data_IF_746045709583
#
_entry.id   IF_746045709583
#
_cell.length_a   1.000
_cell.length_b   1.000
_cell.length_c   1.000
_cell.angle_alpha   90.00
_cell.angle_beta   90.00
_cell.angle_gamma   90.00
#
_symmetry.space_group_name_H-M   'P 1'
#
loop_
_entity.id
_entity.type
_entity.pdbx_description
1 polymer ?
#
# COMPACT_ATOMS: atom_id res chain seq x y z
N UNK A 1 -2.04 -47.04 -30.27
CA UNK A 1 -2.06 -46.16 -30.27
C UNK A 1 -2.48 -45.28 -28.87
N UNK A 2 -1.61 -45.20 -28.05
CA UNK A 2 -1.55 -44.71 -26.69
C UNK A 2 -1.74 -43.09 -26.60
N UNK A 3 -3.28 -42.62 -26.14
CA UNK A 3 -3.76 -41.62 -25.81
C UNK A 3 -2.51 -40.68 -24.48
N UNK A 4 -1.73 -39.42 -25.13
CA UNK A 4 -1.08 -38.76 -23.89
C UNK A 4 -2.45 -38.37 -22.42
N UNK A 5 -1.75 -39.50 -21.09
CA UNK A 5 -2.35 -38.42 -20.23
C UNK A 5 -2.03 -36.98 -19.71
N UNK A 6 -3.11 -35.89 -19.83
CA UNK A 6 -2.61 -35.18 -19.37
C UNK A 6 -2.60 -35.02 -17.32
N UNK A 7 -1.37 -34.90 -17.11
CA UNK A 7 -1.16 -34.92 -15.72
C UNK A 7 -1.53 -33.42 -15.60
N UNK A 8 -2.76 -33.10 -14.35
CA UNK A 8 -3.49 -32.20 -14.10
C UNK A 8 -2.51 -31.92 -12.60
N UNK A 9 -1.19 -31.67 -12.91
CA UNK A 9 -0.79 -31.42 -11.41
C UNK A 9 -1.26 -30.47 -10.48
N UNK A 10 -2.63 -30.83 -9.79
CA UNK A 10 -3.24 -29.73 -8.83
C UNK A 10 -2.42 -29.36 -7.64
N UNK A 11 -1.35 -27.63 -8.14
CA UNK A 11 -0.50 -27.46 -7.23
C UNK A 11 -1.79 -26.97 -5.60
N UNK A 12 -0.78 -26.94 -4.61
CA UNK A 12 -2.05 -26.67 -3.46
C UNK A 12 -2.87 -25.58 -3.19
N UNK A 13 -3.96 -25.64 -2.82
CA UNK A 13 -5.55 -24.73 -2.97
C UNK A 13 -5.22 -23.83 -1.91
N UNK A 14 -3.58 -23.86 -1.00
CA UNK A 14 -3.53 -22.66 0.09
C UNK A 14 -2.72 -21.38 0.08
N UNK A 15 -2.53 -21.42 -1.37
CA UNK A 15 -1.72 -20.04 -1.99
C UNK A 15 -2.83 -18.85 -2.33
N UNK A 16 -3.79 -19.65 -3.04
CA UNK A 16 -4.88 -18.78 -3.98
C UNK A 16 -5.86 -17.92 -2.63
N UNK A 17 -6.05 -17.77 -1.94
CA UNK A 17 -6.68 -16.73 -1.33
C UNK A 17 -5.81 -15.43 -0.63
N UNK A 18 -4.47 -15.43 -0.71
CA UNK A 18 -4.05 -14.10 -0.67
C UNK A 18 -4.04 -13.51 -2.20
N UNK A 19 -3.93 -13.97 -2.99
CA UNK A 19 -3.54 -13.71 -4.36
C UNK A 19 -4.71 -13.21 -4.81
N UNK A 20 -5.79 -13.06 -4.49
CA UNK A 20 -6.93 -12.41 -5.03
C UNK A 20 -7.73 -10.90 -4.82
N UNK A 21 -6.77 -10.07 -5.00
CA UNK A 21 -6.97 -8.41 -4.64
C UNK A 21 -8.11 -8.14 -4.40
N UNK A 22 -9.82 -9.19 -4.78
CA UNK A 22 -10.88 -8.28 -4.65
C UNK A 22 -11.25 -7.63 -3.52
N UNK A 23 -10.93 -8.29 -2.34
CA UNK A 23 -11.03 -7.94 -1.33
C UNK A 23 -10.44 -6.20 -0.63
N UNK A 24 -9.65 -6.25 -1.24
CA UNK A 24 -8.51 -4.54 -1.46
C UNK A 24 -9.40 -3.66 -2.51
N UNK A 25 -9.77 -4.30 -3.36
CA UNK A 25 -10.46 -3.37 -4.19
C UNK A 25 -11.79 -2.26 -4.03
N UNK A 26 -11.63 -1.06 -4.55
CA UNK A 26 -12.85 -0.31 -4.25
C UNK A 26 -14.42 -1.40 -5.25
N UNK A 27 -15.33 -1.66 -4.53
CA UNK A 27 -16.34 -1.63 -5.10
C UNK A 27 -16.92 -0.94 -6.43
N UNK A 28 -16.86 0.13 -6.27
CA UNK A 28 -16.89 0.95 -7.31
C UNK A 28 -16.08 1.63 -8.31
N UNK A 29 -14.87 1.06 -8.37
CA UNK A 29 -14.05 1.20 -9.37
C UNK A 29 -14.36 0.80 -11.13
N UNK A 30 -14.65 2.37 -11.36
CA UNK A 30 -14.57 1.44 -12.92
C UNK A 30 -13.40 1.30 -13.92
N UNK A 31 -12.37 0.83 -13.72
CA UNK A 31 -10.87 0.11 -14.05
C UNK A 31 -11.38 -1.61 -13.74
N UNK A 32 -11.45 -1.92 -12.34
CA UNK A 32 -11.32 -3.28 -12.24
C UNK A 32 -12.83 -3.60 -12.00
N UNK A 33 -14.23 -2.93 -11.88
CA UNK A 33 -15.52 -3.45 -11.73
C UNK A 33 -15.26 -4.41 -10.52
N UNK A 34 -14.75 -3.81 -8.94
CA UNK A 34 -14.68 -4.43 -7.86
C UNK A 34 -14.05 -5.64 -7.88
N UNK A 35 -13.37 -6.33 -9.11
CA UNK A 35 -12.37 -7.67 -9.12
C UNK A 35 -10.65 -7.31 -8.59
N UNK A 36 -10.51 -6.07 -8.74
CA UNK A 36 -8.93 -5.65 -8.31
C UNK A 36 -7.90 -5.90 -9.19
N UNK A 37 -8.16 -6.65 -10.38
CA UNK A 37 -6.79 -6.82 -11.83
C UNK A 37 -7.54 -5.98 -12.91
N UNK A 38 -6.72 -5.81 -13.70
CA UNK A 38 -7.01 -4.91 -15.05
C UNK A 38 -6.09 -5.78 -15.56
N UNK A 39 -6.42 -5.99 -16.98
CA UNK A 39 -5.76 -6.40 -18.01
C UNK A 39 -5.14 -5.06 -18.96
N UNK A 40 -4.37 -5.23 -18.71
CA UNK A 40 -3.44 -3.97 -19.54
C UNK A 40 -1.61 -4.88 -20.50
N UNK A 41 -2.42 -4.15 -21.75
CA UNK A 41 -0.88 -4.70 -22.59
C UNK A 41 -0.86 -6.83 -22.82
N UNK A 42 -1.82 -7.43 -22.66
CA UNK A 42 -1.77 -8.80 -22.30
C UNK A 42 -1.00 -9.09 -21.18
N UNK A 43 -0.97 -8.10 -20.61
CA UNK A 43 -0.74 -8.82 -18.99
C UNK A 43 -1.55 -8.22 -17.80
N UNK A 44 -1.99 -9.48 -16.99
CA UNK A 44 -2.45 -9.33 -15.55
C UNK A 44 -2.01 -8.80 -14.87
N UNK A 45 -2.72 -6.91 -14.41
CA UNK A 45 -1.93 -5.99 -13.54
C UNK A 45 -2.85 -6.03 -12.38
N UNK A 46 -2.72 -5.46 -11.30
CA UNK A 46 -3.09 -5.25 -10.01
C UNK A 46 -3.78 -4.21 -10.06
N UNK A 47 -4.77 -4.06 -9.89
CA UNK A 47 -5.12 -2.44 -10.26
C UNK A 47 -5.16 -1.20 -9.25
N UNK A 48 -4.91 -0.14 -9.76
CA UNK A 48 -4.39 1.07 -8.59
C UNK A 48 -5.49 0.92 -7.66
N UNK A 49 -6.27 1.17 -7.56
CA UNK A 49 -7.23 1.26 -6.43
C UNK A 49 -7.03 0.04 -5.20
N UNK A 50 -6.46 -1.04 -5.44
CA UNK A 50 -6.05 -2.33 -4.80
C UNK A 50 -4.62 -1.67 -3.85
N UNK A 51 -3.87 -1.13 -4.82
CA UNK A 51 -2.66 -0.03 -4.35
C UNK A 51 -2.65 0.76 -3.04
N UNK A 52 -3.66 1.80 -3.51
CA UNK A 52 -4.03 2.66 -2.61
C UNK A 52 -4.41 2.06 -1.51
N UNK A 53 -5.51 1.05 -1.25
CA UNK A 53 -6.12 0.56 -0.01
C UNK A 53 -5.09 0.04 1.01
N UNK A 54 -3.51 -1.18 -0.04
CA UNK A 54 -2.69 -1.15 0.60
C UNK A 54 -2.37 0.00 1.39
N UNK A 55 -1.80 0.54 1.04
CA UNK A 55 -1.33 2.21 0.99
C UNK A 55 -1.88 2.86 2.52
N UNK A 56 -3.07 3.07 2.04
CA UNK A 56 -3.69 3.43 3.62
C UNK A 56 -4.20 2.84 4.63
N UNK A 57 -4.14 1.66 4.16
CA UNK A 57 -3.84 0.51 5.52
C UNK A 57 -2.48 0.62 6.06
N UNK A 58 -1.75 0.17 5.82
CA UNK A 58 -0.17 0.86 6.31
C UNK A 58 0.08 2.23 6.70
N UNK A 59 -0.48 3.16 6.32
CA UNK A 59 -0.21 4.89 6.32
C UNK A 59 -1.32 4.79 7.72
N UNK A 60 -2.38 4.43 7.85
CA UNK A 60 -3.09 4.46 9.06
C UNK A 60 -2.41 3.85 10.03
N UNK A 61 -1.77 2.65 10.10
CA UNK A 61 -0.72 2.48 10.88
C UNK A 61 0.19 3.05 11.08
N UNK A 62 1.00 3.57 10.53
CA UNK A 62 2.10 4.50 10.61
C UNK A 62 1.67 6.16 11.61
N UNK A 63 0.44 6.52 10.98
CA UNK A 63 -0.22 7.77 11.81
C UNK A 63 -0.61 7.56 13.12
N UNK A 64 -0.97 6.27 13.62
CA UNK A 64 -1.24 5.99 14.87
C UNK A 64 0.23 5.24 15.45
N UNK A 65 1.26 5.17 15.07
CA UNK A 65 2.65 4.99 15.43
C UNK A 65 2.53 6.58 16.20
N UNK A 66 2.87 6.90 15.00
CA UNK A 66 3.35 8.70 15.49
C UNK A 66 2.51 9.60 16.11
N UNK A 67 1.16 9.22 16.23
CA UNK A 67 0.10 9.86 17.58
C UNK A 67 0.25 9.11 18.62
N UNK A 68 1.51 8.27 19.12
CA UNK A 68 2.14 7.39 20.65
C UNK A 68 1.02 6.41 20.87
N UNK A 69 0.08 6.05 19.90
CA UNK A 69 -0.68 4.89 20.12
C UNK A 69 0.00 3.60 20.02
N UNK A 70 0.01 2.68 21.32
CA UNK A 70 0.64 1.18 21.32
C UNK A 70 -1.03 0.47 20.09
N UNK A 71 -0.30 -0.44 19.30
CA UNK A 71 -1.17 -1.12 18.70
C UNK A 71 -1.11 -2.20 19.23
N UNK A 72 -2.36 -3.37 19.41
CA UNK A 72 -2.25 -4.53 20.31
C UNK A 72 -1.68 -5.45 19.20
N UNK A 73 -0.66 -5.81 19.80
CA UNK A 73 0.14 -6.66 19.24
C UNK A 73 -0.62 -7.95 18.84
N UNK A 74 -0.76 -8.21 17.88
CA UNK A 74 -1.37 -9.42 17.38
C UNK A 74 -0.99 -10.67 17.02
N UNK A 75 0.08 -10.74 16.76
CA UNK A 75 1.25 -11.50 16.78
C UNK A 75 2.89 -11.37 17.14
N UNK A 76 2.69 -11.80 17.75
CA UNK A 76 4.69 -12.75 18.74
C UNK A 76 4.33 -12.08 20.50
N UNK A 77 4.17 -12.86 20.65
CA UNK A 77 4.69 -12.93 23.02
C UNK A 77 6.30 -12.11 22.49
N UNK A 78 6.80 -10.90 22.72
CA UNK A 78 7.98 -10.70 22.98
C UNK A 78 8.64 -12.18 23.28
N UNK A 79 9.61 -12.36 22.22
CA UNK A 79 10.48 -13.28 23.01
C UNK A 79 11.16 -13.06 24.51
N UNK A 80 11.14 -13.32 25.51
CA UNK A 80 11.77 -12.77 26.93
C UNK A 80 12.73 -12.03 26.66
N UNK A 81 13.12 -10.73 27.26
CA UNK A 81 14.05 -10.06 26.37
C UNK A 81 14.21 -9.23 25.27
N UNK A 82 13.90 -8.91 24.40
CA UNK A 82 13.88 -8.61 23.20
C UNK A 82 13.31 -6.51 23.36
N UNK A 83 14.16 -5.89 23.08
CA UNK A 83 13.88 -4.54 23.16
C UNK A 83 13.37 -4.62 21.27
N UNK A 84 12.79 -5.17 20.81
CA UNK A 84 11.91 -4.59 19.30
C UNK A 84 10.77 -4.20 19.72
N UNK A 85 10.63 -2.80 18.98
CA UNK A 85 9.77 -1.83 18.77
C UNK A 85 8.94 -1.64 17.24
N UNK A 86 8.40 -2.86 17.10
CA UNK A 86 8.10 -3.64 15.64
C UNK A 86 7.25 -2.21 14.60
N UNK A 87 6.64 -1.42 15.56
CA UNK A 87 5.72 -0.43 15.32
C UNK A 87 6.56 1.07 15.10
N UNK A 88 7.79 1.06 15.36
CA UNK A 88 8.18 1.96 15.27
C UNK A 88 8.88 1.60 13.91
N UNK A 89 9.61 0.26 14.05
CA UNK A 89 10.27 0.04 13.02
C UNK A 89 9.83 -0.43 11.68
N UNK A 90 8.47 -0.73 11.83
CA UNK A 90 7.76 -0.46 10.73
C UNK A 90 7.26 1.11 10.20
N UNK A 91 7.16 1.51 10.86
CA UNK A 91 7.15 3.40 10.78
C UNK A 91 8.78 3.95 10.23
N UNK A 92 9.98 3.43 10.19
CA UNK A 92 10.89 3.56 9.71
C UNK A 92 11.17 3.44 8.77
N UNK A 93 10.93 1.61 8.68
CA UNK A 93 11.28 1.05 7.12
C UNK A 93 10.28 1.66 6.28
N UNK A 94 9.36 1.95 6.64
CA UNK A 94 8.14 2.84 5.62
C UNK A 94 9.04 4.27 4.97
N UNK A 95 9.24 4.96 5.74
CA UNK A 95 10.02 6.35 5.53
C UNK A 95 11.07 6.06 4.77
N UNK A 96 11.91 4.98 5.10
CA UNK A 96 13.48 4.87 4.33
C UNK A 96 13.22 4.42 2.99
N UNK A 97 11.77 3.29 2.95
CA UNK A 97 11.30 3.10 1.67
C UNK A 97 10.93 4.49 0.53
N UNK A 98 10.24 5.23 1.37
CA UNK A 98 9.46 6.39 0.30
C UNK A 98 10.89 7.31 0.40
N UNK A 99 11.67 7.54 1.13
CA UNK A 99 12.86 8.50 0.46
C UNK A 99 13.94 7.70 -0.11
N UNK A 100 13.85 6.85 -0.41
CA UNK A 100 14.41 5.86 -1.53
C UNK A 100 14.19 5.94 -3.22
N UNK A 101 12.48 5.73 -2.90
CA UNK A 101 12.03 5.51 -3.74
C UNK A 101 11.58 6.93 -4.70
N UNK A 102 11.51 7.56 -3.87
CA UNK A 102 10.94 9.15 -4.57
C UNK A 102 11.94 10.38 -4.68
N UNK A 103 11.68 11.56 -5.60
CA UNK A 103 12.53 12.37 -5.59
C UNK A 103 12.22 13.65 -4.62
N UNK A 104 12.82 14.13 -4.64
CA UNK A 104 12.81 15.17 -3.34
C UNK A 104 11.49 15.83 -3.12
N UNK A 105 10.91 16.66 -4.37
CA UNK A 105 9.46 17.36 -4.24
C UNK A 105 8.45 15.88 -3.72
N UNK A 106 8.45 14.90 -4.47
CA UNK A 106 7.33 14.09 -4.62
C UNK A 106 8.16 13.11 -2.77
N UNK A 107 9.18 13.39 -1.71
CA UNK A 107 9.16 13.28 -0.88
C UNK A 107 8.71 14.04 0.22
N UNK A 108 8.85 15.68 -0.18
CA UNK A 108 8.55 16.35 0.81
C UNK A 108 6.82 16.12 0.88
N UNK A 109 6.21 16.14 -0.24
CA UNK A 109 4.69 16.05 -0.41
C UNK A 109 4.15 14.47 0.45
N UNK A 110 4.88 13.72 0.48
CA UNK A 110 4.71 12.15 1.46
C UNK A 110 4.55 12.91 2.69
N UNK A 111 5.70 13.49 3.06
CA UNK A 111 5.75 13.70 4.48
C UNK A 111 4.43 14.52 4.91
N UNK A 112 4.54 15.41 4.38
CA UNK A 112 3.28 16.81 4.61
C UNK A 112 1.99 15.62 4.56
N UNK A 113 1.67 15.20 3.48
CA UNK A 113 0.02 14.74 2.87
C UNK A 113 -0.20 13.45 4.14
N UNK A 114 1.26 12.16 3.96
CA UNK A 114 0.91 11.04 4.71
C UNK A 114 1.47 10.45 5.74
N UNK A 115 2.51 10.99 5.96
CA UNK A 115 2.95 10.90 7.49
C UNK A 115 2.49 11.83 8.52
N UNK A 116 2.31 12.78 7.91
CA UNK A 116 1.45 14.09 9.18
C UNK A 116 0.18 14.06 8.80
N UNK A 117 -0.56 14.21 8.13
CA UNK A 117 -1.55 14.00 7.61
C UNK A 117 -2.20 15.49 7.37
N UNK A 118 -1.33 16.31 6.84
CA UNK A 118 -1.53 18.00 6.31
C UNK A 118 -2.27 18.28 5.93
N UNK A 119 -3.29 19.12 6.15
CA UNK A 119 -4.69 19.54 5.21
C UNK A 119 -3.92 20.04 4.03
N UNK A 120 -4.88 19.54 2.40
CA UNK A 120 -4.09 20.07 1.31
C UNK A 120 -4.16 21.39 0.92
N UNK A 121 -5.05 22.20 1.78
CA UNK A 121 -4.87 24.05 1.89
C UNK A 121 -3.50 24.22 2.29
N UNK A 122 -2.84 23.80 3.41
CA UNK A 122 -1.50 23.86 3.59
C UNK A 122 -0.65 23.31 3.36
N UNK A 123 -0.93 22.12 2.77
CA UNK A 123 0.23 21.51 2.00
C UNK A 123 0.10 22.27 0.76
N UNK A 124 -0.53 22.93 0.13
CA UNK A 124 -0.74 23.53 -1.28
C UNK A 124 0.04 24.38 -1.25
N UNK A 125 -0.02 24.91 0.36
CA UNK A 125 1.22 26.54 0.72
C UNK A 125 1.90 26.48 0.74
N UNK A 126 2.37 25.11 1.52
CA UNK A 126 3.99 24.57 1.85
C UNK A 126 4.85 24.39 0.09
N UNK A 127 4.27 23.80 -0.15
CA UNK A 127 4.82 22.82 -2.09
C UNK A 127 4.41 24.00 -2.96
N UNK A 128 3.80 25.03 -2.89
CA UNK A 128 3.44 25.73 -3.86
C UNK A 128 2.65 25.00 -5.49
N UNK A 129 1.78 23.91 -4.90
CA UNK A 129 1.04 23.26 -5.76
C UNK A 129 -0.09 24.35 -5.52
N UNK A 130 -0.82 23.49 -7.06
CA UNK A 130 -2.38 23.95 -6.61
C UNK A 130 -3.07 22.57 -6.63
N UNK A 131 -4.43 22.88 -6.07
CA UNK A 131 -5.25 22.03 -5.68
C UNK A 131 -5.45 20.28 -6.43
N UNK A 132 -5.60 20.84 -7.58
CA UNK A 132 -4.89 19.63 -8.92
C UNK A 132 -3.84 18.76 -8.56
N UNK A 133 -2.79 19.16 -9.02
CA UNK A 133 -1.54 18.89 -8.55
C UNK A 133 -1.49 17.85 -7.10
N UNK A 134 -1.85 18.86 -6.48
CA UNK A 134 -1.68 18.09 -4.88
C UNK A 134 -1.96 17.06 -4.98
N UNK A 135 -3.56 16.82 -5.33
CA UNK A 135 -4.12 15.55 -5.55
C UNK A 135 -3.69 14.19 -6.45
N UNK A 136 -3.27 15.10 -7.56
CA UNK A 136 -2.84 13.91 -8.61
C UNK A 136 -1.25 13.35 -8.16
N UNK A 137 -0.43 14.16 -7.37
CA UNK A 137 0.53 14.11 -6.61
C UNK A 137 0.49 12.93 -5.73
N UNK A 138 -0.76 12.92 -4.72
CA UNK A 138 -0.90 11.85 -3.84
C UNK A 138 -1.40 10.84 -4.42
N UNK A 139 -2.26 10.64 -5.16
CA UNK A 139 -2.71 9.88 -6.15
C UNK A 139 -1.54 8.73 -6.70
N UNK A 140 -0.39 9.41 -7.33
CA UNK A 140 0.67 8.90 -7.90
C UNK A 140 1.56 8.22 -6.86
N UNK A 141 1.35 8.95 -5.66
CA UNK A 141 2.74 8.36 -4.41
C UNK A 141 1.97 6.93 -4.21
N UNK A 142 0.68 7.17 -4.22
CA UNK A 142 -0.23 6.04 -3.44
C UNK A 142 0.07 4.83 -4.41
N UNK A 143 -0.30 4.66 -5.70
CA UNK A 143 0.06 4.08 -6.72
C UNK A 143 1.35 3.37 -6.52
N UNK A 144 2.74 4.33 -6.41
CA UNK A 144 3.98 3.83 -6.57
C UNK A 144 4.28 2.95 -4.93
N UNK A 145 4.10 3.48 -4.04
CA UNK A 145 4.60 2.97 -2.86
C UNK A 145 3.82 2.10 -2.32
N UNK A 146 2.28 1.66 -2.86
CA UNK A 146 1.10 0.86 -2.30
C UNK A 146 1.46 -0.31 -3.37
#
# INVERSE_FOLDING_TARGET
MAAPALAITSAPAHRDTIDRPWYLSRHKCTYCAGQGRVVSDGQIKDCACVHRAVFDIVMRRVEMVHKGYRLPSVARRPRRGGFAMLDQELAADVHLIARRTLDARDFTVYVLACEHGVTWRVGCQLTRLDRGNWFHRVYSLQRRLG
#
